data_IF_297694217954
#
_entry.id   IF_297694217954
#
_cell.length_a   1.000
_cell.length_b   1.000
_cell.length_c   1.000
_cell.angle_alpha   90.00
_cell.angle_beta   90.00
_cell.angle_gamma   90.00
#
_symmetry.space_group_name_H-M   'P 1'
#
loop_
_entity.id
_entity.type
_entity.pdbx_description
1 polymer ?
#
# COMPACT_ATOMS: atom_id res chain seq x y z
N UNK A 1 5.40 -15.88 -17.88
CA UNK A 1 5.78 -14.87 -16.94
C UNK A 1 5.55 -14.92 -15.62
N UNK A 2 6.23 -15.49 -14.41
CA UNK A 2 5.44 -15.40 -13.04
C UNK A 2 5.18 -14.10 -12.75
N UNK A 3 3.83 -14.24 -12.44
CA UNK A 3 3.46 -12.73 -11.54
C UNK A 3 4.27 -12.79 -10.59
N UNK A 4 5.06 -12.01 -10.40
CA UNK A 4 5.45 -11.65 -8.92
C UNK A 4 4.68 -11.13 -7.62
N UNK A 5 4.45 -12.01 -7.03
CA UNK A 5 3.04 -11.72 -5.41
C UNK A 5 2.82 -10.09 -5.47
N UNK A 6 1.67 -10.01 -6.65
CA UNK A 6 1.39 -8.25 -6.83
C UNK A 6 1.59 -7.69 -5.60
N UNK A 7 1.26 -8.38 -3.94
CA UNK A 7 1.93 -7.67 -2.90
C UNK A 7 3.12 -7.07 -2.85
N UNK A 8 4.15 -8.04 -3.27
CA UNK A 8 5.22 -7.23 -3.36
C UNK A 8 6.27 -5.81 -3.86
N UNK A 9 5.56 -6.21 -4.75
CA UNK A 9 5.64 -4.20 -5.61
C UNK A 9 4.84 -3.05 -5.55
N UNK A 10 3.39 -3.71 -4.51
CA UNK A 10 3.10 -1.89 -4.35
C UNK A 10 2.96 -2.26 -2.56
N UNK A 11 2.96 -3.45 -2.03
CA UNK A 11 2.63 -3.55 -0.51
C UNK A 11 3.47 -4.82 0.31
N UNK A 12 4.23 -3.49 1.13
CA UNK A 12 5.02 -4.84 1.89
C UNK A 12 4.57 -4.87 3.23
N UNK A 13 3.90 -5.97 3.72
CA UNK A 13 3.50 -6.42 4.79
C UNK A 13 4.19 -7.00 5.34
N UNK A 14 3.66 -7.07 7.19
CA UNK A 14 4.79 -7.16 8.19
C UNK A 14 4.62 -8.70 8.32
N UNK A 15 5.44 -9.55 9.16
CA UNK A 15 5.64 -10.53 9.60
C UNK A 15 4.43 -11.27 10.06
N UNK A 16 3.79 -10.58 11.15
CA UNK A 16 2.93 -10.63 11.65
C UNK A 16 1.75 -10.55 10.93
N UNK A 17 1.58 -9.43 9.95
CA UNK A 17 0.32 -9.89 9.10
C UNK A 17 0.55 -11.03 8.36
N UNK A 18 1.44 -11.32 7.60
CA UNK A 18 2.10 -12.49 6.59
C UNK A 18 1.88 -13.51 7.52
N UNK A 19 1.63 -14.18 8.87
CA UNK A 19 1.54 -15.09 9.60
C UNK A 19 0.01 -15.40 9.65
N UNK A 20 -0.93 -14.09 9.02
CA UNK A 20 -2.54 -14.59 8.23
C UNK A 20 -2.44 -14.56 6.68
N UNK A 21 -1.76 -14.77 6.20
CA UNK A 21 -1.61 -14.70 4.76
C UNK A 21 -2.77 -15.71 4.22
N UNK A 22 -3.39 -16.67 4.44
CA UNK A 22 -4.73 -16.95 3.96
C UNK A 22 -5.86 -16.58 4.45
N UNK A 23 -5.87 -15.52 5.21
CA UNK A 23 -6.72 -14.55 5.58
C UNK A 23 -6.95 -12.86 4.69
N UNK A 24 -5.87 -12.67 4.13
CA UNK A 24 -6.13 -11.44 3.43
C UNK A 24 -5.37 -11.62 2.23
N UNK A 25 -5.74 -10.87 1.10
CA UNK A 25 -5.23 -11.38 -0.71
C UNK A 25 -5.01 -9.72 -1.45
N UNK A 26 -4.29 -9.62 -1.70
CA UNK A 26 -4.28 -8.48 -2.35
C UNK A 26 -4.62 -8.80 -4.64
N UNK A 27 -5.81 -7.81 -4.72
CA UNK A 27 -6.11 -8.13 -6.29
C UNK A 27 -5.90 -6.89 -6.81
N UNK A 28 -4.70 -6.86 -8.05
CA UNK A 28 -4.30 -6.02 -9.22
C UNK A 28 -5.39 -6.06 -9.96
N UNK A 29 -6.18 -4.52 -9.59
CA UNK A 29 -6.89 -4.02 -11.39
C UNK A 29 -5.68 -3.33 -12.04
N UNK A 30 -6.70 -3.10 -13.44
CA UNK A 30 -5.89 -2.16 -14.50
C UNK A 30 -5.49 -0.97 -13.93
N UNK A 31 -6.67 -0.03 -12.84
CA UNK A 31 -6.90 1.28 -12.54
C UNK A 31 -6.52 1.14 -11.30
N UNK A 32 -6.38 -0.24 -10.09
CA UNK A 32 -6.79 0.46 -8.66
C UNK A 32 -6.09 -1.30 -8.25
N UNK A 33 -5.57 -1.18 -7.20
CA UNK A 33 -5.09 -2.25 -6.31
C UNK A 33 -6.23 -2.20 -5.07
N UNK A 34 -6.93 -3.50 -5.05
CA UNK A 34 -7.77 -3.74 -3.69
C UNK A 34 -6.84 -4.63 -2.60
N UNK A 35 -6.95 -4.59 -1.64
CA UNK A 35 -6.78 -5.32 -0.35
C UNK A 35 -8.11 -6.06 0.22
N UNK A 36 -8.25 -7.23 0.66
CA UNK A 36 -9.02 -7.66 1.01
C UNK A 36 -8.58 -8.15 2.50
N UNK A 37 -9.59 -8.60 3.35
CA UNK A 37 -9.11 -8.65 4.49
C UNK A 37 -10.16 -9.51 5.22
N UNK A 38 -10.02 -10.53 5.61
CA UNK A 38 -11.22 -11.39 6.31
C UNK A 38 -11.26 -10.89 8.04
N UNK A 39 -12.16 -10.02 8.49
CA UNK A 39 -12.05 -8.97 9.41
C UNK A 39 -11.99 -10.44 10.69
N UNK A 40 -13.30 -11.46 10.48
CA UNK A 40 -13.61 -12.22 11.31
C UNK A 40 -12.70 -13.06 12.04
N UNK A 41 -11.51 -13.17 10.80
CA UNK A 41 -9.84 -13.84 11.44
C UNK A 41 -9.11 -12.93 12.11
N UNK A 42 -9.36 -11.76 11.53
CA UNK A 42 -8.19 -10.85 12.67
C UNK A 42 -8.76 -10.56 14.03
N UNK A 43 -10.22 -10.76 14.49
CA UNK A 43 -10.78 -10.09 15.64
C UNK A 43 -10.87 -8.81 16.17
N UNK A 44 -10.62 -8.86 17.24
CA UNK A 44 -10.90 -6.90 17.75
C UNK A 44 -9.00 -6.18 17.04
N UNK A 45 -8.46 -7.16 16.62
CA UNK A 45 -7.34 -6.16 16.21
C UNK A 45 -7.18 -5.78 15.29
N UNK A 46 -6.54 -4.32 15.63
CA UNK A 46 -6.84 -3.29 14.23
C UNK A 46 -5.85 -3.79 12.97
N UNK A 47 -6.11 -3.47 11.76
CA UNK A 47 -5.25 -3.84 10.81
C UNK A 47 -4.84 -2.46 10.27
N UNK A 48 -3.32 -2.07 10.64
CA UNK A 48 -2.73 -0.92 10.30
C UNK A 48 -2.04 -0.91 8.87
N UNK A 49 -2.95 0.32 8.05
CA UNK A 49 -2.62 0.72 6.77
C UNK A 49 -1.56 1.81 7.00
N UNK A 50 -0.28 1.76 6.87
CA UNK A 50 0.92 3.00 7.00
C UNK A 50 1.54 2.77 5.18
N UNK A 51 2.13 4.39 5.63
CA UNK A 51 2.15 5.00 4.67
C UNK A 51 3.73 6.18 4.65
N UNK A 52 4.46 5.34 3.62
CA UNK A 52 5.78 6.04 3.72
C UNK A 52 6.29 6.65 2.22
N UNK A 53 6.13 7.88 2.59
CA UNK A 53 6.78 8.68 0.92
C UNK A 53 8.36 8.25 1.00
N UNK A 54 8.76 7.94 -0.10
CA UNK A 54 10.15 7.72 -1.08
C UNK A 54 11.11 6.57 -0.41
N UNK A 55 10.26 5.64 0.33
CA UNK A 55 10.82 3.89 0.67
C UNK A 55 10.61 3.00 -0.09
N UNK A 56 11.12 2.65 -0.95
CA UNK A 56 11.01 0.90 -1.51
C UNK A 56 10.83 0.49 -0.91
N UNK A 57 9.36 -0.21 -1.54
CA UNK A 57 8.87 -1.07 -0.80
C UNK A 57 9.57 -2.27 -0.31
N UNK A 58 11.17 -2.35 -1.24
CA UNK A 58 12.12 -3.54 -1.20
C UNK A 58 13.08 -3.26 -0.36
N UNK A 59 13.62 -2.16 -0.05
CA UNK A 59 14.78 -2.22 0.92
C UNK A 59 14.50 -2.22 2.73
N UNK A 60 13.29 -1.98 3.17
CA UNK A 60 13.03 -1.44 4.00
C UNK A 60 12.09 -3.14 4.48
N UNK A 61 12.48 -4.30 5.65
CA UNK A 61 11.44 -5.09 5.97
C UNK A 61 10.66 -4.42 6.85
N UNK A 62 9.04 -4.76 6.81
CA UNK A 62 8.34 -4.20 7.69
C UNK A 62 8.11 -5.34 9.06
N UNK A 63 9.06 -4.59 9.91
CA UNK A 63 9.18 -5.41 11.23
C UNK A 63 8.08 -4.89 12.16
N UNK A 64 6.80 -3.95 12.04
CA UNK A 64 5.76 -4.22 13.08
C UNK A 64 5.08 -5.21 13.67
N UNK A 65 5.37 -5.60 14.90
CA UNK A 65 4.42 -6.24 15.65
C UNK A 65 3.06 -6.55 15.64
N UNK A 66 2.43 -5.72 14.97
CA UNK A 66 0.89 -5.77 14.50
C UNK A 66 0.36 -6.07 13.22
N UNK A 67 -0.84 -6.27 12.40
CA UNK A 67 -1.01 -6.47 11.61
C UNK A 67 -1.18 -5.48 10.84
N UNK A 68 0.42 -5.14 9.99
CA UNK A 68 0.01 -4.07 9.40
C UNK A 68 0.79 -4.35 7.86
N UNK A 69 0.74 -3.06 6.97
CA UNK A 69 0.91 -3.09 5.80
C UNK A 69 1.35 -1.53 5.27
N UNK A 70 2.70 -1.51 4.04
CA UNK A 70 3.48 -0.48 4.21
C UNK A 70 2.75 -0.51 2.44
N UNK A 71 2.39 1.20 1.89
CA UNK A 71 1.86 1.05 0.50
C UNK A 71 2.36 2.12 -0.44
N UNK A 72 3.24 1.55 -1.55
CA UNK A 72 4.16 1.64 -2.36
C UNK A 72 3.32 3.57 -2.78
N UNK A 73 4.03 4.21 -2.23
CA UNK A 73 3.00 5.84 -2.48
C UNK A 73 3.98 6.23 -3.95
N UNK A 74 5.02 5.63 -5.13
CA UNK A 74 5.27 6.09 -5.90
C UNK A 74 4.06 5.69 -6.94
N UNK A 75 3.81 4.52 -7.06
CA UNK A 75 2.68 4.08 -7.74
C UNK A 75 1.02 3.80 -7.65
N UNK A 76 1.04 4.09 -6.31
CA UNK A 76 -0.43 3.91 -5.36
C UNK A 76 -0.82 5.17 -5.00
N UNK A 77 -2.31 5.88 -4.86
CA UNK A 77 -2.79 7.17 -4.62
C UNK A 77 -3.18 6.92 -3.44
N UNK A 78 -2.60 7.13 -2.18
CA UNK A 78 -3.34 6.62 -1.32
C UNK A 78 -4.09 8.01 -0.87
N UNK A 79 -4.04 9.08 -1.25
CA UNK A 79 -5.25 9.90 -1.04
C UNK A 79 -6.59 9.84 -1.58
N UNK A 80 -6.68 8.64 -2.49
CA UNK A 80 -8.07 8.33 -3.04
C UNK A 80 -8.28 7.16 -2.66
N UNK A 81 -7.67 6.39 -1.31
CA UNK A 81 -7.76 5.16 -0.76
C UNK A 81 -9.51 4.91 -0.21
N UNK A 82 -9.87 4.14 -0.69
CA UNK A 82 -11.59 3.80 0.24
C UNK A 82 -11.40 2.79 0.35
N UNK A 83 -12.21 2.87 2.03
CA UNK A 83 -12.39 1.32 2.51
C UNK A 83 -13.91 1.26 2.34
N UNK A 84 -14.23 -0.20 2.08
CA UNK A 84 -15.83 -1.19 2.44
C UNK A 84 -15.65 -2.47 3.27
N UNK A 85 -16.57 -2.19 4.10
CA UNK A 85 -16.71 -3.02 4.90
C UNK A 85 -17.84 -4.24 4.41
N UNK A 86 -17.82 -5.42 3.96
CA UNK A 86 -18.69 -6.07 3.71
C UNK A 86 -18.68 -7.66 4.11
N UNK A 87 -19.92 -7.67 4.92
CA UNK A 87 -19.84 -8.66 5.53
C UNK A 87 -18.62 -8.92 6.56
N UNK A 88 -18.15 -9.79 6.55
CA UNK A 88 -16.93 -10.48 7.52
C UNK A 88 -15.58 -9.83 6.95
N UNK A 89 -15.93 -8.96 5.42
CA UNK A 89 -14.26 -8.98 4.67
C UNK A 89 -14.26 -7.06 5.02
N UNK A 90 -13.40 -6.83 5.55
CA UNK A 90 -12.85 -5.11 4.82
C UNK A 90 -12.04 -5.24 3.70
N UNK A 91 -11.98 -4.33 2.75
CA UNK A 91 -11.69 -3.78 1.52
C UNK A 91 -11.38 -2.61 1.67
N UNK A 92 -9.95 -2.18 1.20
CA UNK A 92 -9.36 -1.65 0.71
C UNK A 92 -9.18 -1.00 -0.72
N UNK A 93 -9.55 0.09 -1.15
CA UNK A 93 -9.51 0.09 -2.95
C UNK A 93 -8.33 1.33 -2.59
N UNK A 94 -7.36 0.85 -3.35
CA UNK A 94 -6.30 2.10 -3.25
C UNK A 94 -5.96 2.18 -5.18
N UNK A 95 -6.14 3.60 -5.33
CA UNK A 95 -5.80 3.93 -6.72
C UNK A 95 -4.18 3.80 -7.34
N UNK A 96 -3.93 3.35 -8.54
CA UNK A 96 -2.88 3.67 -8.74
C UNK A 96 -2.86 4.72 -9.63
N UNK A 97 -1.67 5.68 -9.37
CA UNK A 97 -1.26 6.70 -9.75
C UNK A 97 -0.97 7.09 -11.50
N UNK A 98 -1.98 7.53 -12.31
CA UNK A 98 -2.07 7.55 -13.38
C UNK A 98 -0.57 8.70 -13.46
N UNK A 99 -0.21 8.29 -14.71
CA UNK A 99 1.47 8.66 -15.80
C UNK A 99 1.35 10.14 -15.80
N UNK A 100 -0.05 10.82 -15.77
CA UNK A 100 0.19 12.78 -16.46
C UNK A 100 0.57 13.15 -14.78
N UNK A 101 -0.17 12.74 -13.54
CA UNK A 101 0.15 12.76 -12.27
C UNK A 101 1.75 12.74 -11.57
N UNK A 102 2.29 11.90 -12.49
CA UNK A 102 3.81 11.96 -11.95
C UNK A 102 4.72 12.82 -12.73
N UNK A 103 4.01 13.55 -13.72
CA UNK A 103 4.85 14.68 -14.36
C UNK A 103 4.27 16.18 -13.34
N UNK A 104 3.25 16.20 -12.50
CA UNK A 104 3.28 16.99 -11.44
C UNK A 104 4.32 16.96 -9.81
N UNK A 105 4.53 15.59 -9.41
CA UNK A 105 5.27 15.43 -8.84
C UNK A 105 6.79 15.38 -9.01
N UNK A 106 7.43 15.21 -10.20
CA UNK A 106 8.75 15.24 -10.11
C UNK A 106 9.04 16.98 -10.40
N UNK A 107 7.84 18.09 -11.19
CA UNK A 107 8.19 19.32 -10.79
C UNK A 107 8.30 19.98 -9.46
N UNK A 108 7.48 19.01 -8.74
CA UNK A 108 7.59 19.80 -6.95
C UNK A 108 8.89 19.56 -6.32
N UNK A 109 9.46 17.89 -6.46
CA UNK A 109 10.63 17.58 -5.70
C UNK A 109 11.77 18.25 -6.65
N UNK A 110 11.49 18.87 -7.60
CA UNK A 110 13.38 19.69 -8.36
C UNK A 110 12.80 21.40 -7.45
N UNK A 111 11.84 21.87 -7.55
CA UNK A 111 11.51 23.29 -6.67
C UNK A 111 11.93 22.80 -5.63
N UNK A 112 11.77 21.57 -4.47
CA UNK A 112 11.93 22.05 -3.14
C UNK A 112 13.75 21.88 -3.29
N UNK A 113 14.31 20.82 -3.80
CA UNK A 113 15.85 21.38 -4.31
C UNK A 113 16.33 22.53 -4.43
N UNK A 114 16.01 23.12 -5.05
CA UNK A 114 16.19 24.26 -5.51
C UNK A 114 16.14 25.77 -4.31
N UNK A 115 15.27 25.20 -3.06
CA UNK A 115 14.64 26.22 -2.14
C UNK A 115 15.73 25.82 -0.67
N UNK A 116 16.59 24.72 -0.75
CA UNK A 116 17.40 24.35 0.51
C UNK A 116 18.73 25.24 -0.07
N UNK A 117 19.53 25.60 -1.09
CA UNK A 117 20.38 26.41 -1.62
C UNK A 117 20.63 27.92 -1.22
N UNK A 118 19.75 28.58 -0.96
CA UNK A 118 19.97 29.87 -0.62
C UNK A 118 19.78 30.16 0.63
#
# INVERSE_FOLDING_TARGET
MEAGTPGKYYINPSPKLMSKASEWRVVEHEDSVEMIFNKGAFGDNPIAGRFYYDQATGDSENKDDYYSFFVNSDFLNFKEVTCEFKDDFMIFYIPKIKVEDNKKKNKNQNNKKNKKKN
#
